data_IF_403228514918
#
_entry.id   IF_403228514918
#
_cell.length_a   1.000
_cell.length_b   1.000
_cell.length_c   1.000
_cell.angle_alpha   90.00
_cell.angle_beta   90.00
_cell.angle_gamma   90.00
#
_symmetry.space_group_name_H-M   'P 1'
#
loop_
_entity.id
_entity.type
_entity.pdbx_description
1 polymer ?
#
# COMPACT_ATOMS: atom_id res chain seq x y z
N UNK A 1 -19.75 -3.70 10.29
CA UNK A 1 -19.28 -3.46 11.80
C UNK A 1 -18.89 -1.95 11.50
N UNK A 2 -19.61 -0.91 12.71
CA UNK A 2 -19.41 0.29 12.58
C UNK A 2 -18.04 0.51 13.03
N UNK A 3 -16.91 1.17 12.44
CA UNK A 3 -15.44 1.46 13.26
C UNK A 3 -15.12 2.39 13.84
N UNK A 4 -16.43 2.80 14.47
CA UNK A 4 -16.59 3.93 15.56
C UNK A 4 -15.48 3.63 16.67
N UNK A 5 -14.74 4.19 17.11
CA UNK A 5 -13.45 3.79 18.14
C UNK A 5 -12.53 2.79 18.01
N UNK A 6 -12.39 3.01 16.75
CA UNK A 6 -10.86 2.25 16.05
C UNK A 6 -9.88 3.15 15.73
N UNK A 7 -8.68 3.40 16.71
CA UNK A 7 -8.08 4.02 16.40
C UNK A 7 -7.12 4.20 15.17
N UNK A 8 -7.31 2.82 14.56
CA UNK A 8 -6.83 2.77 12.91
C UNK A 8 -7.85 2.98 11.79
N UNK A 9 -8.99 3.47 12.28
CA UNK A 9 -10.28 4.39 11.07
C UNK A 9 -9.86 5.31 9.96
N UNK A 10 -8.62 5.97 10.60
CA UNK A 10 -8.60 7.21 9.72
C UNK A 10 -7.06 6.57 8.91
N UNK A 11 -6.68 5.42 9.54
CA UNK A 11 -5.32 4.90 8.72
C UNK A 11 -5.23 5.05 7.17
N UNK A 12 -4.43 5.74 6.37
CA UNK A 12 -4.24 5.45 4.98
C UNK A 12 -5.45 6.89 4.51
N UNK A 13 -6.15 7.74 5.20
CA UNK A 13 -6.69 8.89 4.92
C UNK A 13 -6.15 10.54 5.14
N UNK A 14 -5.17 10.17 6.15
CA UNK A 14 -4.56 11.43 7.06
C UNK A 14 -3.69 11.83 5.34
N UNK A 15 -4.18 12.73 4.34
CA UNK A 15 -3.22 12.83 3.24
C UNK A 15 -1.80 13.17 3.80
N UNK A 16 -0.54 13.17 3.54
CA UNK A 16 0.66 13.41 3.54
C UNK A 16 0.57 15.23 2.65
N UNK A 17 0.99 15.35 2.94
CA UNK A 17 1.31 17.63 2.66
C UNK A 17 2.10 18.04 3.91
N UNK A 18 2.15 19.03 3.47
CA UNK A 18 2.84 20.12 4.36
C UNK A 18 1.19 21.02 4.80
N UNK A 19 1.74 20.97 6.05
CA UNK A 19 0.46 21.89 6.92
C UNK A 19 0.23 22.65 7.60
N UNK A 20 -0.15 23.79 7.82
CA UNK A 20 0.31 24.98 8.71
C UNK A 20 -0.62 24.61 10.25
N UNK A 21 -0.10 24.78 11.30
CA UNK A 21 -0.63 24.86 12.76
C UNK A 21 -0.35 25.62 13.60
N UNK A 22 -1.21 26.55 14.18
CA UNK A 22 -1.30 27.15 15.57
C UNK A 22 -1.02 26.71 16.57
N UNK A 23 -0.58 27.13 17.84
CA UNK A 23 -0.67 26.91 19.31
C UNK A 23 -1.93 27.12 19.94
N UNK A 24 -2.60 25.93 20.21
CA UNK A 24 -3.85 25.80 20.84
C UNK A 24 -4.96 25.07 19.58
N UNK A 25 -4.44 24.80 18.37
CA UNK A 25 -4.99 24.50 17.52
C UNK A 25 -6.23 23.23 17.99
N UNK A 26 -7.37 22.86 17.82
CA UNK A 26 -7.91 21.80 18.42
C UNK A 26 -7.74 20.05 17.31
N UNK A 27 -7.61 19.16 18.18
CA UNK A 27 -7.36 18.13 17.53
C UNK A 27 -7.93 17.58 16.00
N UNK A 28 -8.69 17.90 16.40
CA UNK A 28 -10.18 17.50 15.98
C UNK A 28 -9.92 18.63 14.51
N UNK A 29 -9.48 19.83 14.34
CA UNK A 29 -9.47 20.65 13.69
C UNK A 29 -8.37 20.47 13.11
N UNK A 30 -7.39 20.42 13.28
CA UNK A 30 -5.99 19.86 12.83
C UNK A 30 -6.33 18.04 11.85
N UNK A 31 -6.75 17.23 12.78
CA UNK A 31 -7.01 16.01 11.29
C UNK A 31 -8.07 16.31 10.61
N UNK A 32 -8.99 17.10 10.73
CA UNK A 32 -9.88 17.54 9.35
C UNK A 32 -8.99 18.32 8.13
N UNK A 33 -8.03 19.03 8.73
CA UNK A 33 -7.50 19.57 7.59
C UNK A 33 -6.81 18.05 6.59
N UNK A 34 -6.55 17.12 7.26
CA UNK A 34 -5.92 16.23 6.48
C UNK A 34 -6.53 15.20 5.78
N UNK A 35 -8.25 15.39 6.28
CA UNK A 35 -9.05 14.87 5.82
C UNK A 35 -9.55 15.48 4.46
N UNK A 36 -9.76 16.82 4.86
CA UNK A 36 -10.19 17.58 3.82
C UNK A 36 -9.38 18.02 2.41
N UNK A 37 -7.58 17.59 3.00
CA UNK A 37 -6.81 17.52 1.92
C UNK A 37 -6.94 16.53 0.97
N UNK A 38 -7.18 14.85 1.41
CA UNK A 38 -7.37 13.95 1.17
C UNK A 38 -8.98 13.82 -0.20
N UNK A 39 -9.78 14.30 0.66
CA UNK A 39 -11.10 14.40 0.04
C UNK A 39 -11.02 15.36 -1.35
N UNK A 40 -10.16 16.58 -1.35
CA UNK A 40 -9.99 17.46 -2.45
C UNK A 40 -8.60 16.72 -3.42
N UNK A 41 -8.03 16.17 -2.84
CA UNK A 41 -7.37 15.05 -4.07
C UNK A 41 -8.04 14.03 -4.62
N UNK A 42 -8.68 13.71 -4.47
CA UNK A 42 -9.81 12.38 -5.22
C UNK A 42 -10.47 13.62 -6.02
N UNK A 43 -10.30 12.71 -7.21
CA UNK A 43 -10.78 13.45 -8.25
C UNK A 43 -12.17 12.68 -8.89
N UNK A 44 -13.13 13.09 -9.67
CA UNK A 44 -14.38 12.25 -9.99
C UNK A 44 -13.46 11.78 -10.71
N UNK A 45 -12.60 11.26 -12.00
CA UNK A 45 -11.77 10.46 -12.43
C UNK A 45 -11.53 9.27 -11.77
N UNK A 46 -11.37 9.77 -10.87
CA UNK A 46 -10.13 8.45 -9.52
C UNK A 46 -11.38 7.69 -9.19
N UNK A 47 -12.81 8.58 -8.79
CA UNK A 47 -13.96 7.43 -8.22
C UNK A 47 -14.66 6.59 -8.91
N UNK A 48 -14.15 7.01 -10.49
CA UNK A 48 -14.79 6.59 -11.43
C UNK A 48 -13.98 5.32 -12.18
N UNK A 49 -12.86 5.39 -12.04
CA UNK A 49 -11.36 4.40 -12.15
C UNK A 49 -11.37 3.07 -11.07
N UNK A 50 -12.17 3.92 -9.58
CA UNK A 50 -12.05 3.09 -8.77
C UNK A 50 -13.83 2.07 -9.20
N UNK A 51 -14.59 2.65 -9.79
CA UNK A 51 -16.40 1.67 -9.59
C UNK A 51 -15.75 1.32 -10.90
N UNK A 52 -15.05 1.13 -11.66
CA UNK A 52 -15.07 0.49 -13.26
C UNK A 52 -14.05 -0.85 -12.75
N UNK A 53 -13.01 -0.40 -11.65
CA UNK A 53 -12.37 -1.68 -11.10
C UNK A 53 -13.41 -2.58 -10.06
N UNK A 54 -14.56 -2.11 -9.67
CA UNK A 54 -15.14 -2.91 -8.39
C UNK A 54 -14.39 -2.53 -7.01
N UNK A 55 -13.66 -1.57 -7.06
CA UNK A 55 -12.93 -1.48 -5.90
C UNK A 55 -13.76 0.17 -4.93
N UNK A 56 -13.91 -0.06 -3.88
CA UNK A 56 -14.13 0.70 -2.81
C UNK A 56 -12.84 1.84 -2.42
N UNK A 57 -13.29 2.92 -1.97
CA UNK A 57 -12.04 3.74 -1.62
C UNK A 57 -11.35 3.08 -0.54
N UNK A 58 -11.33 2.79 -0.10
CA UNK A 58 -10.70 2.21 1.51
C UNK A 58 -9.43 0.89 0.80
N UNK A 59 -10.46 -0.05 -0.14
CA UNK A 59 -9.36 -1.05 -0.85
C UNK A 59 -8.18 -0.64 -1.55
N UNK A 60 -8.84 0.80 -2.34
CA UNK A 60 -8.46 1.38 -3.42
C UNK A 60 -6.72 2.00 -2.55
N UNK A 61 -7.42 2.67 -1.05
CA UNK A 61 -6.13 3.76 -0.51
C UNK A 61 -5.64 2.27 0.41
N UNK A 62 -5.89 0.62 0.65
CA UNK A 62 -5.53 -0.05 1.10
C UNK A 62 -3.82 -0.42 0.39
N UNK A 63 -4.48 -0.89 -0.83
CA UNK A 63 -3.64 -1.05 -2.02
C UNK A 63 -2.27 0.14 -2.19
N UNK A 64 -3.04 1.60 -2.39
CA UNK A 64 -1.77 2.61 -2.66
C UNK A 64 -0.97 2.51 -1.10
N UNK A 65 -1.36 2.20 -0.23
CA UNK A 65 -0.24 2.11 1.35
C UNK A 65 0.63 1.00 1.11
N UNK A 66 0.24 -0.08 0.91
CA UNK A 66 1.58 -1.19 0.45
C UNK A 66 2.52 -0.31 -0.41
N UNK A 67 1.76 0.06 -2.16
CA UNK A 67 2.56 0.65 -3.02
C UNK A 67 3.63 1.74 -2.41
N UNK A 68 2.91 2.67 -1.43
CA UNK A 68 3.82 3.52 -0.42
C UNK A 68 5.20 3.06 0.03
N UNK A 69 5.15 1.83 0.59
CA UNK A 69 6.07 1.55 1.38
C UNK A 69 7.07 0.40 0.65
N UNK A 70 6.24 -0.33 -0.36
CA UNK A 70 7.05 -0.83 -1.24
C UNK A 70 8.32 0.28 -2.69
N UNK A 71 7.70 1.13 -3.23
CA UNK A 71 7.72 1.97 -4.18
C UNK A 71 9.68 2.50 -3.79
N UNK A 72 10.45 2.40 -4.57
CA UNK A 72 12.00 2.82 -4.30
C UNK A 72 11.65 4.18 -5.22
N UNK A 73 10.94 4.03 -6.32
CA UNK A 73 10.43 5.53 -6.67
C UNK A 73 9.00 5.80 -7.27
N UNK A 74 8.78 6.63 -7.63
CA UNK A 74 7.73 7.00 -8.23
C UNK A 74 7.22 6.43 -10.01
N UNK A 75 8.63 5.83 -10.68
CA UNK A 75 8.28 5.44 -11.79
C UNK A 75 7.91 3.58 -11.78
N UNK A 76 7.87 2.88 -10.39
CA UNK A 76 8.03 1.84 -10.08
C UNK A 76 6.60 1.69 -9.74
N UNK A 77 5.78 2.33 -9.56
CA UNK A 77 4.47 2.60 -8.46
C UNK A 77 3.60 1.65 -9.31
N UNK A 78 3.56 1.91 -10.90
CA UNK A 78 2.49 1.38 -11.64
C UNK A 78 2.64 -0.27 -11.64
N UNK A 79 4.25 -0.74 -12.11
CA UNK A 79 4.17 -2.03 -11.52
C UNK A 79 4.27 -2.75 -10.60
N UNK A 80 4.55 -2.23 -9.68
CA UNK A 80 4.40 -2.77 -8.17
C UNK A 80 2.77 -2.76 -8.00
N UNK A 81 1.67 -2.14 -8.35
CA UNK A 81 0.25 -2.01 -8.76
C UNK A 81 0.21 -3.24 -9.07
N UNK A 82 0.35 -3.69 -10.70
CA UNK A 82 0.03 -4.42 -11.35
C UNK A 82 0.29 -5.75 -10.82
N UNK A 83 1.89 -6.12 -10.08
CA UNK A 83 2.14 -7.47 -9.60
C UNK A 83 1.30 -7.69 -8.25
N UNK A 84 0.80 -6.60 -7.47
CA UNK A 84 -0.65 -6.78 -6.68
C UNK A 84 -1.63 -7.21 -7.21
N UNK A 85 -1.81 -6.96 -7.98
CA UNK A 85 -3.80 -7.91 -8.66
C UNK A 85 -3.15 -9.24 -9.40
N UNK A 86 -1.73 -8.70 -10.01
CA UNK A 86 -1.82 -10.21 -10.57
C UNK A 86 -2.01 -11.33 -9.47
N UNK A 87 -1.29 -10.87 -8.72
CA UNK A 87 -0.87 -12.22 -7.63
C UNK A 87 -2.45 -12.41 -7.11
N UNK A 88 -3.35 -11.41 -6.44
CA UNK A 88 -4.36 -11.25 -5.75
C UNK A 88 -5.72 -12.37 -7.29
N UNK A 89 -5.14 -11.99 -8.57
CA UNK A 89 -5.92 -12.49 -9.66
C UNK A 89 -5.88 -14.43 -9.62
N UNK A 90 -4.29 -14.35 -9.51
CA UNK A 90 -3.75 -15.93 -9.20
C UNK A 90 -3.85 -16.22 -7.65
N UNK A 91 -4.95 -16.07 -6.73
CA UNK A 91 -4.93 -16.69 -5.51
C UNK A 91 -3.92 -16.60 -4.51
N UNK A 92 -2.68 -15.68 -5.25
CA UNK A 92 -1.39 -16.51 -4.46
C UNK A 92 -0.94 -15.07 -3.66
N UNK A 93 -0.97 -15.21 -2.19
CA UNK A 93 -0.03 -14.70 -1.02
C UNK A 93 0.21 -13.40 -1.33
N UNK A 94 0.45 -11.83 -0.93
CA UNK A 94 1.23 -11.20 -1.31
C UNK A 94 2.45 -10.85 -1.32
N UNK A 95 3.32 -11.74 -0.19
CA UNK A 95 4.09 -11.56 0.90
C UNK A 95 4.74 -10.14 0.22
N UNK A 96 3.77 -8.97 1.03
CA UNK A 96 4.81 -7.68 0.91
C UNK A 96 5.68 -7.64 2.48
N UNK A 97 6.38 -7.01 2.52
CA UNK A 97 6.91 -7.54 3.71
C UNK A 97 6.64 -6.61 4.77
N UNK A 98 6.12 -4.95 4.03
CA UNK A 98 5.74 -3.71 5.11
C UNK A 98 4.91 -4.32 5.39
N UNK A 99 3.30 -5.39 5.47
CA UNK A 99 2.52 -5.65 5.86
C UNK A 99 3.37 -6.18 7.45
N UNK A 100 4.42 -7.09 7.47
CA UNK A 100 4.86 -7.61 8.20
C UNK A 100 5.32 -6.27 9.20
N UNK A 101 6.18 -5.27 8.77
CA UNK A 101 6.91 -4.50 9.53
C UNK A 101 5.67 -3.38 10.34
N UNK A 102 4.07 -3.19 9.70
CA UNK A 102 3.34 -2.65 10.11
C UNK A 102 2.73 -3.15 11.58
N UNK A 103 2.44 -4.60 12.18
CA UNK A 103 2.75 -5.50 12.87
C UNK A 103 3.28 -5.78 13.94
N UNK A 104 4.68 -5.77 13.55
CA UNK A 104 6.17 -5.79 14.46
C UNK A 104 5.57 -4.53 15.57
N UNK A 105 6.31 -4.74 16.97
CA UNK A 105 6.52 -3.88 18.17
C UNK A 105 7.44 -2.84 17.80
N UNK A 106 8.69 -3.43 17.02
CA UNK A 106 9.54 -2.45 16.79
C UNK A 106 9.77 -2.68 15.20
N UNK A 107 10.54 -1.69 14.58
CA UNK A 107 10.95 -1.27 13.49
C UNK A 107 12.16 -2.51 13.10
N UNK A 108 12.09 -3.00 11.94
CA UNK A 108 13.54 -4.07 11.91
C UNK A 108 13.43 -3.94 10.08
N UNK A 109 15.21 -3.64 9.54
CA UNK A 109 15.55 -3.49 8.43
C UNK A 109 15.31 -4.06 7.83
N UNK A 110 15.48 -5.74 8.61
CA UNK A 110 15.73 -6.72 7.56
C UNK A 110 14.13 -7.62 8.27
N UNK A 111 13.79 -8.49 8.12
CA UNK A 111 12.56 -9.73 8.17
C UNK A 111 13.59 -10.76 8.17
N UNK A 112 13.01 -11.68 9.23
CA UNK A 112 13.54 -12.98 9.52
C UNK A 112 12.60 -14.09 9.19
N UNK A 113 12.26 -15.24 8.85
CA UNK A 113 11.42 -15.99 8.44
C UNK A 113 10.69 -16.36 9.75
N UNK A 114 10.97 -16.15 10.83
CA UNK A 114 10.23 -16.28 12.29
C UNK A 114 9.05 -14.75 12.03
N UNK A 115 9.41 -13.66 11.56
CA UNK A 115 8.89 -12.48 11.55
C UNK A 115 7.61 -12.99 10.70
N UNK A 116 7.71 -14.07 9.45
CA UNK A 116 6.72 -13.53 8.54
C UNK A 116 5.89 -14.67 8.89
N UNK A 117 5.63 -15.25 10.04
CA UNK A 117 4.96 -16.40 10.70
C UNK A 117 4.38 -15.75 11.50
N UNK A 118 3.99 -14.16 11.97
CA UNK A 118 3.08 -13.69 12.81
C UNK A 118 1.97 -14.16 12.57
N UNK A 119 0.69 -13.93 13.50
CA UNK A 119 -0.32 -14.47 13.90
C UNK A 119 -1.24 -13.38 13.59
N UNK A 120 -1.25 -12.60 12.38
CA UNK A 120 -2.16 -11.35 12.26
C UNK A 120 -2.79 -11.39 10.88
N UNK A 121 -4.31 -10.52 10.82
CA UNK A 121 -4.83 -10.62 9.52
C UNK A 121 -3.92 -10.02 8.00
N UNK A 122 -3.41 -9.01 9.02
CA UNK A 122 -2.05 -8.18 8.09
C UNK A 122 -0.83 -8.74 7.67
N UNK A 123 -0.28 -10.59 7.63
CA UNK A 123 0.41 -11.04 7.21
C UNK A 123 0.02 -11.46 5.85
N UNK A 124 0.32 -10.88 5.16
CA UNK A 124 0.08 -11.06 3.74
C UNK A 124 1.14 -12.44 3.53
N UNK A 125 1.90 -12.91 4.17
CA UNK A 125 2.46 -14.22 3.62
C UNK A 125 2.01 -15.53 3.62
N UNK A 126 0.66 -14.69 4.93
CA UNK A 126 -0.32 -16.50 5.22
C UNK A 126 -1.69 -15.74 4.87
N UNK A 127 -2.04 -14.66 5.04
CA UNK A 127 -2.99 -14.16 4.39
C UNK A 127 -3.32 -13.91 2.83
N UNK A 128 -4.09 -14.82 1.98
CA UNK A 128 -4.11 -14.29 0.73
C UNK A 128 -5.76 -12.94 0.72
N UNK A 129 -5.04 -12.11 -0.44
CA UNK A 129 -5.57 -11.08 -0.77
C UNK A 129 -5.18 -9.62 0.33
N UNK A 130 -6.32 -8.44 0.61
CA UNK A 130 -5.53 -7.12 0.76
C UNK A 130 -5.28 -7.55 2.19
N UNK A 131 -5.21 -6.94 3.25
CA UNK A 131 -5.23 -6.60 4.31
C UNK A 131 -6.26 -5.83 4.77
N UNK A 132 -6.34 -5.98 6.37
CA UNK A 132 -8.05 -5.31 6.19
C UNK A 132 -8.12 -4.15 6.36
N UNK A 133 -6.90 -3.43 6.71
CA UNK A 133 -6.87 -1.67 6.09
C UNK A 133 -5.64 -1.08 6.17
N UNK A 134 -5.59 0.09 5.59
CA UNK A 134 -4.01 0.64 5.22
C UNK A 134 -3.38 0.72 6.15
N UNK A 135 -1.99 0.15 5.33
CA UNK A 135 -0.77 0.09 6.57
C UNK A 135 0.19 1.38 6.47
N UNK A 136 -0.47 2.27 5.90
CA UNK A 136 0.36 3.80 5.92
C UNK A 136 -0.89 4.85 5.31
N UNK A 137 -0.40 6.06 5.27
CA UNK A 137 -0.89 7.31 4.70
C UNK A 137 -0.54 7.29 3.16
N UNK A 138 -0.63 7.20 2.10
CA UNK A 138 -0.24 7.21 0.93
C UNK A 138 -0.26 8.40 0.16
N UNK A 139 0.37 8.95 -0.65
CA UNK A 139 0.59 10.01 -1.45
C UNK A 139 -0.33 9.90 -2.83
N UNK A 140 -0.30 10.68 -3.54
CA UNK A 140 -1.27 11.15 -4.67
C UNK A 140 -0.37 10.12 -5.90
N UNK A 141 0.41 9.97 -5.73
CA UNK A 141 1.70 9.07 -6.87
C UNK A 141 0.79 7.27 -6.58
N UNK A 142 1.07 7.02 -5.42
CA UNK A 142 0.27 5.51 -4.98
C UNK A 142 -1.09 5.44 -5.73
N UNK A 143 -2.16 6.39 -5.37
CA UNK A 143 -3.44 6.33 -5.45
C UNK A 143 -3.65 6.20 -7.19
N UNK A 144 -2.72 7.07 -7.39
CA UNK A 144 -2.91 6.92 -9.08
C UNK A 144 -2.64 5.25 -9.53
N UNK A 145 -1.10 5.02 -9.34
CA UNK A 145 -0.88 3.74 -9.64
C UNK A 145 -1.73 2.85 -9.51
N UNK A 146 -2.51 3.17 -8.02
CA UNK A 146 -3.53 1.79 -7.74
C UNK A 146 -4.60 2.14 -8.96
N UNK A 147 -5.11 3.09 -9.21
CA UNK A 147 -5.79 3.16 -10.40
C UNK A 147 -5.83 2.85 -11.65
N UNK A 148 -4.44 2.76 -11.90
CA UNK A 148 -3.80 3.13 -13.61
C UNK A 148 -2.47 1.90 -13.15
N UNK A 149 -2.35 0.55 -12.92
CA UNK A 149 -1.64 0.25 -12.94
C UNK A 149 -1.08 -0.34 -13.95
N UNK A 150 0.51 -0.91 -14.07
CA UNK A 150 0.78 -1.03 -15.80
C UNK A 150 0.64 -2.25 -16.25
N UNK A 151 0.29 -2.72 -17.79
CA UNK A 151 0.22 -3.37 -18.51
C UNK A 151 1.11 -4.73 -18.23
N UNK A 152 1.52 -5.47 -17.64
CA UNK A 152 2.28 -6.21 -17.25
C UNK A 152 1.81 -8.09 -16.70
N UNK A 153 2.60 -9.08 -16.80
CA UNK A 153 1.97 -10.45 -16.29
C UNK A 153 3.11 -10.76 -15.18
N UNK A 154 4.00 -9.73 -14.97
CA UNK A 154 4.96 -9.61 -13.42
C UNK A 154 4.22 -10.15 -12.29
N UNK A 155 4.55 -11.19 -11.23
CA UNK A 155 4.34 -11.66 -10.20
C UNK A 155 5.60 -11.45 -9.33
N UNK A 156 6.84 -11.07 -9.70
CA UNK A 156 7.53 -11.21 -8.60
C UNK A 156 8.47 -9.88 -9.16
N UNK A 157 9.12 -9.28 -7.86
CA UNK A 157 9.96 -8.50 -7.87
C UNK A 157 10.73 -8.24 -6.96
N UNK A 158 11.87 -7.57 -7.07
CA UNK A 158 13.31 -7.89 -5.97
C UNK A 158 14.23 -6.82 -5.84
N UNK A 159 14.59 -5.72 -5.54
CA UNK A 159 15.11 -4.35 -5.38
C UNK A 159 16.70 -5.29 -5.88
N UNK A 160 17.48 -4.78 -7.29
CA UNK A 160 18.36 -4.33 -7.38
C UNK A 160 19.37 -3.79 -6.52
N UNK A 161 20.64 -3.79 -5.85
CA UNK A 161 21.01 -3.05 -4.62
C UNK A 161 21.92 -2.18 -6.01
N UNK A 162 22.20 -2.31 -6.75
CA UNK A 162 23.32 -1.23 -8.38
C UNK A 162 22.48 -0.50 -8.57
N UNK A 163 21.38 -0.55 -9.13
CA UNK A 163 20.67 0.29 -9.75
C UNK A 163 19.84 1.06 -8.87
N UNK A 164 19.19 0.74 -7.38
CA UNK A 164 18.35 0.95 -6.38
C UNK A 164 17.05 1.17 -6.79
N UNK A 165 16.88 0.38 -7.74
CA UNK A 165 15.41 -0.19 -8.54
C UNK A 165 14.81 -1.55 -7.94
N UNK A 166 13.62 -1.91 -8.81
CA UNK A 166 13.55 -3.05 -8.89
C UNK A 166 13.34 -3.69 -10.20
N UNK A 167 13.63 -4.88 -9.90
CA UNK A 167 13.64 -5.89 -11.20
C UNK A 167 12.61 -6.82 -11.24
N UNK A 168 11.29 -6.70 -12.28
CA UNK A 168 10.07 -7.64 -12.35
C UNK A 168 10.37 -8.83 -13.15
N UNK A 169 9.79 -9.80 -12.24
CA UNK A 169 9.56 -11.13 -13.38
C UNK A 169 8.44 -11.74 -13.59
N UNK A 170 8.06 -12.74 -14.31
CA UNK A 170 6.93 -13.45 -14.52
C UNK A 170 7.02 -14.50 -14.38
N UNK A 171 8.18 -15.38 -14.13
CA UNK A 171 8.36 -16.56 -13.51
C UNK A 171 9.27 -16.77 -11.63
N UNK A 172 8.82 -17.74 -11.27
CA UNK A 172 9.52 -17.83 -9.90
C UNK A 172 11.22 -18.28 -10.21
N UNK A 173 11.55 -19.21 -11.22
CA UNK A 173 12.96 -19.25 -11.87
C UNK A 173 13.83 -18.20 -11.80
N UNK A 174 13.07 -17.15 -12.74
CA UNK A 174 13.81 -16.41 -13.12
C UNK A 174 14.45 -15.10 -12.17
N UNK A 175 13.02 -14.82 -11.28
CA UNK A 175 13.36 -14.16 -9.35
C UNK A 175 14.58 -15.18 -8.83
N UNK A 176 13.72 -16.10 -8.79
CA UNK A 176 15.11 -17.23 -7.81
C UNK A 176 16.40 -16.89 -8.13
N UNK A 177 16.83 -16.51 -9.69
CA UNK A 177 18.14 -16.86 -10.10
C UNK A 177 18.75 -15.47 -10.00
N UNK A 178 17.60 -14.31 -9.84
CA UNK A 178 17.94 -12.87 -9.85
C UNK A 178 18.61 -12.76 -8.46
N UNK A 179 17.51 -13.12 -7.46
CA UNK A 179 18.01 -13.09 -5.51
C UNK A 179 19.14 -13.94 -5.18
#
# INVERSE_FOLDING_TARGET
QSMQGDAKRLEGFLFPDTYEFYQGMQASSAINKFLENFHNRITAEMLEKADERGMSMQEVVTVASMIEKEAANDDERAMIAAVIYNRIAAGMPLQIDSTIMYVLPEHKDVLTVEDTKIDSPYNTYQNTGLPPTPIANPGLASIKATLSPASTKALYYALDSESGTHKFFTSYGEFQAFV
#
